data_IF_285313591179
#
_entry.id   IF_285313591179
#
_cell.length_a   1.000
_cell.length_b   1.000
_cell.length_c   1.000
_cell.angle_alpha   90.00
_cell.angle_beta   90.00
_cell.angle_gamma   90.00
#
_symmetry.space_group_name_H-M   'P 1'
#
loop_
_entity.id
_entity.type
_entity.pdbx_description
1 polymer ?
#
# COMPACT_ATOMS: atom_id res chain seq x y z
N UNK A 1 -0.81 8.44 -13.43
CA UNK A 1 -0.70 8.71 -11.46
C UNK A 1 -0.75 7.24 -10.68
N UNK A 2 0.00 6.91 -9.98
CA UNK A 2 0.40 6.08 -9.16
C UNK A 2 -0.13 6.26 -7.81
N UNK A 3 -0.96 5.42 -6.99
CA UNK A 3 -1.13 5.37 -5.82
C UNK A 3 -1.04 4.72 -4.87
N UNK A 4 -0.77 4.90 -3.84
CA UNK A 4 -0.79 3.69 -3.02
C UNK A 4 -2.20 3.96 -1.95
N UNK A 5 -2.94 2.57 -2.17
CA UNK A 5 -4.54 2.59 -1.77
C UNK A 5 -3.96 1.53 0.08
N UNK A 6 -4.05 2.06 1.00
CA UNK A 6 -3.87 1.50 1.84
C UNK A 6 -4.82 1.09 2.76
N UNK A 7 -5.46 -0.27 3.95
CA UNK A 7 -6.54 -0.48 4.00
C UNK A 7 -5.62 -0.53 5.45
N UNK A 8 -6.70 0.33 6.47
CA UNK A 8 -6.64 0.24 7.81
C UNK A 8 -6.33 -0.92 8.56
N UNK A 9 -5.96 -1.16 9.34
CA UNK A 9 -6.05 -2.30 10.38
C UNK A 9 -7.13 -2.07 11.30
N UNK A 10 -7.67 -2.85 11.83
CA UNK A 10 -9.03 -3.04 12.79
C UNK A 10 -8.55 -3.61 14.21
N UNK A 11 -9.26 -3.77 15.13
CA UNK A 11 -8.82 -4.62 16.08
C UNK A 11 -8.82 -6.19 15.54
N UNK A 12 -9.83 -6.02 15.11
CA UNK A 12 -10.14 -8.06 14.35
C UNK A 12 -9.03 -7.98 14.04
N UNK A 13 -8.04 -7.67 12.87
CA UNK A 13 -7.20 -7.69 11.79
C UNK A 13 -6.17 -7.49 12.52
N UNK A 14 -5.73 -7.19 13.87
CA UNK A 14 -4.76 -7.26 15.21
C UNK A 14 -4.66 -8.11 15.57
N UNK A 15 -5.87 -8.87 15.86
CA UNK A 15 -5.92 -10.14 17.19
C UNK A 15 -4.80 -11.22 16.75
N UNK A 16 -3.90 -12.03 17.40
CA UNK A 16 -2.86 -12.92 16.93
C UNK A 16 -3.73 -13.98 16.11
N UNK A 17 -3.48 -15.14 15.10
CA UNK A 17 -3.83 -16.00 14.81
C UNK A 17 -5.04 -14.99 13.72
N UNK A 18 -5.79 -14.18 13.57
CA UNK A 18 -6.78 -13.45 12.61
C UNK A 18 -6.63 -14.31 11.90
N UNK A 19 -7.78 -14.47 11.01
CA UNK A 19 -8.17 -15.48 9.88
C UNK A 19 -9.26 -14.17 9.19
N UNK A 20 -9.16 -14.33 7.94
CA UNK A 20 -10.56 -13.54 7.56
C UNK A 20 -11.50 -14.06 7.43
N UNK A 21 -12.72 -13.23 7.46
CA UNK A 21 -13.90 -14.09 6.86
C UNK A 21 -13.87 -14.58 5.82
N UNK A 22 -14.38 -15.93 5.51
CA UNK A 22 -14.78 -16.50 3.48
C UNK A 22 -15.18 -15.91 2.84
N UNK A 23 -16.05 -15.07 3.22
CA UNK A 23 -17.11 -14.42 2.71
C UNK A 23 -16.56 -13.17 2.28
N UNK A 24 -16.23 -12.70 3.09
CA UNK A 24 -15.03 -10.93 2.86
C UNK A 24 -13.90 -11.22 1.95
N UNK A 25 -13.14 -12.06 1.90
CA UNK A 25 -11.99 -12.88 1.10
C UNK A 25 -12.62 -13.55 -0.28
N UNK A 26 -13.87 -13.79 -0.31
CA UNK A 26 -14.37 -14.30 -1.38
C UNK A 26 -14.59 -12.86 -2.31
N UNK A 27 -15.01 -11.36 -1.64
CA UNK A 27 -16.01 -10.44 -2.01
C UNK A 27 -14.54 -9.59 -2.98
N UNK A 28 -13.58 -9.77 -1.91
CA UNK A 28 -12.27 -9.06 -1.73
C UNK A 28 -11.27 -9.59 -3.02
N UNK A 29 -11.77 -10.92 -3.29
CA UNK A 29 -11.01 -12.07 -4.67
C UNK A 29 -12.03 -10.81 -5.89
N UNK A 30 -13.47 -11.04 -5.67
CA UNK A 30 -13.99 -10.26 -7.18
C UNK A 30 -13.65 -9.04 -7.32
N UNK A 31 -13.47 -8.30 -6.30
CA UNK A 31 -13.25 -6.94 -6.69
C UNK A 31 -11.63 -6.34 -7.11
N UNK A 32 -10.83 -7.36 -6.66
CA UNK A 32 -9.60 -7.48 -7.27
C UNK A 32 -9.29 -8.13 -8.66
N UNK A 33 -10.45 -8.76 -9.02
CA UNK A 33 -10.08 -9.65 -10.49
C UNK A 33 -11.07 -7.67 -11.42
N UNK A 34 -11.94 -7.32 -10.85
CA UNK A 34 -12.43 -6.23 -11.28
C UNK A 34 -11.52 -5.19 -11.85
N UNK A 35 -10.33 -4.79 -10.56
CA UNK A 35 -9.14 -3.93 -11.01
C UNK A 35 -8.68 -4.61 -11.64
N UNK A 36 -7.87 -5.55 -11.63
CA UNK A 36 -7.03 -6.05 -12.57
C UNK A 36 -7.85 -6.22 -14.03
N UNK A 37 -9.31 -6.55 -14.58
CA UNK A 37 -9.26 -6.45 -15.72
C UNK A 37 -9.33 -5.09 -16.27
N UNK A 38 -9.69 -4.08 -15.23
CA UNK A 38 -9.24 -2.46 -15.36
C UNK A 38 -8.36 -2.44 -15.87
N UNK A 39 -7.30 -2.95 -15.37
CA UNK A 39 -5.89 -2.75 -15.89
C UNK A 39 -4.99 -1.54 -14.67
N UNK A 40 -5.81 -1.04 -13.48
CA UNK A 40 -5.79 0.02 -12.49
C UNK A 40 -4.10 -1.50 -11.35
N UNK A 41 -4.46 -2.54 -10.96
CA UNK A 41 -3.20 -2.86 -10.41
C UNK A 41 -2.08 -3.20 -10.81
N UNK A 42 -1.44 -2.24 -10.01
CA UNK A 42 0.52 -2.59 -10.38
C UNK A 42 0.86 -3.70 -8.94
N UNK A 43 0.28 -3.48 -7.81
CA UNK A 43 0.52 -4.63 -6.89
C UNK A 43 -0.37 -4.61 -5.53
N UNK A 44 -0.45 -5.59 -5.16
CA UNK A 44 -1.12 -6.09 -3.64
C UNK A 44 -0.70 -7.13 -3.06
N UNK A 45 -0.84 -6.09 -1.57
CA UNK A 45 -0.51 -7.81 -0.94
C UNK A 45 -1.47 -7.46 0.58
N UNK A 46 -1.70 -8.15 1.34
CA UNK A 46 -2.00 -8.32 2.82
C UNK A 46 -0.72 -8.46 3.74
N UNK A 47 -0.97 -7.96 4.93
CA UNK A 47 -0.10 -7.78 5.70
C UNK A 47 -0.42 -8.75 7.19
N UNK A 48 0.37 -9.52 7.71
CA UNK A 48 0.21 -10.06 9.15
C UNK A 48 0.11 -9.17 9.86
N UNK A 49 -0.71 -9.34 10.73
CA UNK A 49 -0.69 -8.14 12.16
C UNK A 49 0.59 -7.86 12.85
N UNK A 50 0.25 -6.66 13.74
CA UNK A 50 1.70 -6.31 13.97
C UNK A 50 2.48 -6.98 15.07
N UNK A 51 1.50 -7.77 15.66
CA UNK A 51 2.46 -8.75 16.73
C UNK A 51 3.71 -9.58 15.87
N UNK A 52 3.45 -9.83 14.65
CA UNK A 52 4.56 -9.88 13.53
C UNK A 52 5.76 -9.35 13.02
N UNK A 53 5.36 -7.85 13.52
CA UNK A 53 6.23 -6.99 12.50
C UNK A 53 7.06 -6.66 14.41
N UNK A 54 8.33 -5.46 13.41
CA UNK A 54 9.02 -4.85 14.57
C UNK A 54 9.08 -3.78 13.85
N UNK A 55 9.64 -2.56 14.77
CA UNK A 55 10.21 -1.47 14.93
C UNK A 55 11.51 -1.30 15.53
N UNK A 56 12.32 -0.67 14.31
CA UNK A 56 13.76 -0.16 14.28
C UNK A 56 13.56 1.27 14.73
N UNK A 57 13.90 2.06 16.00
CA UNK A 57 14.27 3.29 16.31
C UNK A 57 15.18 4.04 16.38
N UNK A 58 15.28 5.29 15.60
CA UNK A 58 16.99 6.06 15.01
C UNK A 58 17.48 6.55 16.39
N UNK A 59 18.39 7.20 17.16
CA UNK A 59 18.32 8.35 18.54
C UNK A 59 19.80 8.38 18.37
N UNK A 60 20.30 9.20 17.60
CA UNK A 60 21.80 9.77 18.16
C UNK A 60 22.70 8.93 17.58
N UNK A 61 22.59 7.92 16.94
CA UNK A 61 23.53 7.07 16.39
C UNK A 61 23.40 5.13 16.41
N UNK A 62 22.32 5.42 17.37
CA UNK A 62 22.13 3.87 18.50
C UNK A 62 20.45 3.90 17.42
N UNK A 63 20.64 2.28 17.51
CA UNK A 63 19.06 1.87 17.05
C UNK A 63 18.50 1.39 18.09
N UNK A 64 17.19 1.03 18.43
CA UNK A 64 16.11 0.23 19.41
C UNK A 64 15.18 -1.01 18.43
N UNK A 65 15.36 -1.89 18.62
CA UNK A 65 14.45 -2.63 18.38
C UNK A 65 13.19 -3.22 19.04
N UNK A 66 12.06 -3.05 18.68
CA UNK A 66 10.49 -3.30 19.13
C UNK A 66 9.53 -3.89 18.50
N UNK A 67 9.51 -5.16 19.33
CA UNK A 67 8.54 -6.12 19.21
C UNK A 67 7.52 -5.64 18.96
N UNK A 68 6.51 -5.92 18.14
CA UNK A 68 4.64 -5.95 17.83
C UNK A 68 4.08 -6.57 19.00
N UNK A 69 3.37 -6.82 19.08
CA UNK A 69 2.00 -5.98 18.88
C UNK A 69 2.36 -4.21 18.87
N UNK A 70 1.60 -3.22 18.05
CA UNK A 70 1.74 -2.20 18.42
C UNK A 70 0.09 -1.49 18.58
N UNK A 71 -0.42 -0.70 19.60
CA UNK A 71 -1.60 -0.53 19.69
C UNK A 71 -2.68 0.44 19.15
N UNK A 72 -1.90 1.74 18.40
CA UNK A 72 -2.79 2.16 17.49
C UNK A 72 -3.24 1.71 16.42
N UNK A 73 -4.43 0.65 16.59
CA UNK A 73 -4.84 0.18 15.18
C UNK A 73 -5.27 1.05 13.89
N UNK A 74 -5.31 2.33 14.32
CA UNK A 74 -5.89 3.09 13.52
C UNK A 74 -4.51 3.65 12.58
N UNK A 75 -3.51 3.72 13.16
CA UNK A 75 -2.17 3.93 12.40
C UNK A 75 -1.45 2.37 11.79
N UNK A 76 -1.90 1.47 12.25
CA UNK A 76 -1.58 0.61 11.66
C UNK A 76 -2.58 0.16 10.20
N UNK A 77 -1.54 -0.68 9.26
CA UNK A 77 -2.04 -0.89 8.20
C UNK A 77 -2.54 -2.55 7.92
N UNK A 78 -3.51 -3.05 7.34
CA UNK A 78 -3.85 -4.25 6.61
C UNK A 78 -3.62 -4.96 5.83
N UNK A 79 -3.58 -4.11 4.89
CA UNK A 79 -3.08 -4.15 3.30
C UNK A 79 -3.16 -2.74 2.63
N UNK A 80 -2.36 -3.53 1.33
CA UNK A 80 -2.22 -2.20 0.24
C UNK A 80 -2.32 -2.60 -1.22
N UNK A 81 -3.06 -1.43 -1.94
CA UNK A 81 -2.55 -1.69 -3.30
C UNK A 81 -1.63 -0.66 -3.99
N UNK A 82 -0.69 -0.71 -4.75
CA UNK A 82 -0.46 0.08 -5.75
C UNK A 82 -1.06 0.12 -7.33
N UNK A 83 -1.69 1.16 -7.46
CA UNK A 83 -2.91 1.64 -8.97
C UNK A 83 -2.04 2.64 -9.62
N UNK A 84 -2.43 2.66 -10.58
CA UNK A 84 -2.55 3.52 -12.40
C UNK A 84 -3.63 4.00 -12.37
N UNK A 85 -3.63 4.51 -12.42
CA UNK A 85 -4.78 5.81 -12.34
C UNK A 85 -5.06 6.98 -13.34
N UNK A 86 -5.71 7.72 -13.86
CA UNK A 86 -5.55 9.11 -14.34
C UNK A 86 -5.78 9.85 -13.05
N UNK A 87 -6.21 9.78 -12.02
CA UNK A 87 -6.25 11.06 -10.84
C UNK A 87 -6.34 10.45 -9.84
N UNK A 88 -6.41 11.30 -8.40
CA UNK A 88 -7.10 10.81 -7.28
C UNK A 88 -8.71 10.92 -7.60
N UNK A 89 -9.72 11.36 -8.58
CA UNK A 89 -11.22 11.23 -8.03
C UNK A 89 -11.54 9.45 -8.83
N UNK A 90 -10.48 9.05 -9.53
CA UNK A 90 -10.66 7.63 -10.26
C UNK A 90 -10.66 7.19 -9.48
N UNK A 91 -9.30 7.26 -8.54
CA UNK A 91 -9.26 6.62 -7.20
C UNK A 91 -10.35 6.19 -6.11
N UNK A 92 -10.48 7.74 -5.73
CA UNK A 92 -11.38 7.57 -5.01
C UNK A 92 -12.49 6.83 -5.64
N UNK A 93 -13.01 6.67 -7.06
CA UNK A 93 -14.39 5.92 -6.92
C UNK A 93 -14.32 4.91 -7.07
N UNK A 94 -13.33 3.63 -7.69
CA UNK A 94 -12.81 2.86 -7.13
C UNK A 94 -12.64 2.11 -5.75
N UNK A 95 -12.20 2.88 -4.94
CA UNK A 95 -11.94 2.57 -3.58
C UNK A 95 -13.76 2.56 -2.71
N UNK A 96 -14.73 3.43 -2.86
CA UNK A 96 -15.84 3.49 -3.01
C UNK A 96 -17.03 1.98 -3.22
N UNK A 97 -16.09 1.05 -4.02
CA UNK A 97 -16.26 -0.07 -4.41
C UNK A 97 -15.94 -0.84 -3.54
N UNK A 98 -15.08 -1.08 -3.01
CA UNK A 98 -14.64 -1.78 -2.00
C UNK A 98 -14.91 -2.22 -0.83
N UNK A 99 -15.22 -3.86 -0.59
CA UNK A 99 -15.88 -4.40 -0.03
C UNK A 99 -15.15 -4.62 1.53
N UNK A 100 -15.35 -3.30 2.17
CA UNK A 100 -15.16 -3.60 3.80
C UNK A 100 -16.20 -3.26 4.48
N UNK A 101 -16.17 -3.61 5.80
CA UNK A 101 -16.72 -3.19 6.67
C UNK A 101 -16.79 -2.58 7.63
N UNK A 102 -17.86 -2.14 8.25
CA UNK A 102 -18.44 -1.19 9.12
C UNK A 102 -17.54 0.19 9.05
N UNK A 103 -17.04 0.23 10.36
CA UNK A 103 -16.10 1.80 10.40
C UNK A 103 -14.62 1.36 9.85
N UNK A 104 -14.27 0.90 8.38
CA UNK A 104 -13.28 0.69 8.12
C UNK A 104 -13.07 1.94 7.49
N UNK A 105 -11.70 1.97 7.53
CA UNK A 105 -11.09 3.04 6.55
C UNK A 105 -9.98 2.78 5.81
N UNK A 106 -10.26 3.19 4.42
CA UNK A 106 -9.18 3.05 3.06
C UNK A 106 -8.23 4.55 3.34
N UNK A 107 -7.27 4.92 3.16
CA UNK A 107 -6.02 5.91 2.59
C UNK A 107 -5.62 5.87 1.26
N UNK A 108 -5.80 7.03 0.61
CA UNK A 108 -5.17 7.24 -0.65
C UNK A 108 -3.91 8.21 -0.71
N UNK A 109 -2.52 7.30 -0.75
CA UNK A 109 -1.40 8.64 -1.26
C UNK A 109 -1.19 8.58 -2.49
N UNK A 110 -0.93 9.55 -3.05
CA UNK A 110 -0.34 9.50 -4.40
C UNK A 110 1.32 9.29 -4.16
N UNK A 111 1.90 8.28 -5.35
CA UNK A 111 3.47 7.61 -5.24
C UNK A 111 3.93 9.25 -6.19
N UNK A 112 5.31 9.81 -5.45
CA UNK A 112 6.66 10.27 -6.02
C UNK A 112 6.89 9.82 -7.46
N UNK A 113 6.43 10.43 -8.26
CA UNK A 113 7.08 10.15 -9.85
C UNK A 113 8.44 10.91 -9.91
N UNK A 114 9.26 10.51 -10.91
CA UNK A 114 10.70 11.03 -11.51
C UNK A 114 10.39 12.32 -11.20
N UNK A 115 9.10 13.14 -11.65
CA UNK A 115 8.92 14.77 -12.33
C UNK A 115 8.48 15.46 -11.29
N UNK A 116 8.37 14.65 -10.29
CA UNK A 116 8.28 15.49 -9.10
C UNK A 116 9.91 15.91 -8.75
N UNK A 117 10.62 15.42 -8.70
CA UNK A 117 12.19 15.69 -8.24
C UNK A 117 12.60 16.49 -9.28
N UNK A 118 11.93 17.07 -10.46
CA UNK A 118 12.90 17.99 -11.54
C UNK A 118 13.02 19.28 -10.72
N UNK A 119 12.44 20.23 -9.56
CA UNK A 119 13.05 21.16 -9.04
C UNK A 119 14.38 20.88 -8.31
N UNK A 120 14.50 20.13 -7.78
CA UNK A 120 15.69 19.71 -6.54
C UNK A 120 16.86 18.74 -7.26
N UNK A 121 16.49 18.08 -8.61
CA UNK A 121 17.27 16.73 -9.16
C UNK A 121 17.60 17.10 -10.31
N UNK A 122 19.04 17.13 -11.12
CA UNK A 122 20.03 17.46 -12.38
C UNK A 122 18.66 16.47 -13.25
N UNK A 123 18.74 16.91 -14.54
CA UNK A 123 18.21 15.80 -15.54
C UNK A 123 19.06 14.11 -15.50
N UNK A 124 20.29 14.21 -15.40
CA UNK A 124 20.99 12.98 -15.45
C UNK A 124 20.82 13.04 -13.99
N UNK A 125 21.00 13.15 -12.91
CA UNK A 125 20.11 12.06 -11.56
C UNK A 125 18.78 11.90 -11.87
N UNK A 126 18.16 12.59 -12.69
CA UNK A 126 16.73 11.56 -12.71
C UNK A 126 17.06 10.19 -13.77
N UNK A 127 17.68 10.81 -14.67
CA UNK A 127 17.49 9.32 -15.74
C UNK A 127 18.54 7.94 -14.77
N UNK A 128 19.62 8.74 -14.06
CA UNK A 128 20.03 7.34 -13.37
C UNK A 128 18.75 6.81 -12.22
N UNK A 129 18.26 7.69 -11.63
CA UNK A 129 17.11 7.11 -11.22
C UNK A 129 15.87 6.31 -11.62
N UNK A 130 15.76 6.46 -12.95
CA UNK A 130 15.05 6.02 -13.63
C UNK A 130 15.39 4.81 -14.13
N UNK A 131 16.69 4.40 -14.54
CA UNK A 131 17.61 3.35 -15.17
C UNK A 131 17.62 2.30 -13.82
N UNK A 132 17.76 2.82 -12.29
CA UNK A 132 17.83 1.90 -11.39
C UNK A 132 16.41 1.18 -11.13
N UNK A 133 15.24 2.30 -11.00
CA UNK A 133 13.91 1.62 -10.96
C UNK A 133 13.69 0.59 -12.25
N UNK A 134 14.32 0.52 -13.46
CA UNK A 134 13.43 -0.32 -14.65
C UNK A 134 14.17 -1.77 -14.14
N UNK A 135 15.37 -2.05 -12.93
CA UNK A 135 16.17 -2.85 -12.73
C UNK A 135 15.04 -3.46 -11.40
N UNK A 136 14.27 -3.13 -11.24
CA UNK A 136 13.16 -3.79 -10.41
C UNK A 136 12.40 -5.03 -11.19
N UNK A 137 12.31 -5.84 -10.84
CA UNK A 137 12.13 -6.95 -11.70
C UNK A 137 10.21 -6.83 -11.69
N UNK A 138 9.30 -5.64 -10.50
CA UNK A 138 7.86 -5.64 -10.52
C UNK A 138 7.54 -5.01 -10.97
N UNK A 139 8.51 -3.88 -11.42
CA UNK A 139 8.52 -2.61 -11.89
C UNK A 139 8.41 -2.80 -13.31
N UNK A 140 9.48 -3.26 -13.92
CA UNK A 140 9.75 -3.53 -15.73
C UNK A 140 8.10 -3.81 -15.93
N UNK A 141 7.58 -5.11 -15.46
CA UNK A 141 6.41 -5.43 -15.96
C UNK A 141 5.09 -4.40 -16.30
N UNK A 142 5.21 -3.29 -16.29
CA UNK A 142 4.06 -2.53 -16.05
C UNK A 142 4.09 -1.06 -16.67
N UNK A 143 4.80 -0.89 -17.60
CA UNK A 143 5.48 -0.08 -18.81
C UNK A 143 4.33 -1.10 -19.87
#
# INVERSE_FOLDING_TARGET
MRFMVIVKASPESEKEGAVHDPQLLLEMGKYNEELIKAGVVLAMDGLHPSSKGVRVKFSGGSHTVVDGPFTEAKELIAGFWIWKVRNIDEAIEWVKRCPVDGDSEVEIRQIFEMEDFAPVLTEEQIQHKVAKRAELPNQTANK
#
